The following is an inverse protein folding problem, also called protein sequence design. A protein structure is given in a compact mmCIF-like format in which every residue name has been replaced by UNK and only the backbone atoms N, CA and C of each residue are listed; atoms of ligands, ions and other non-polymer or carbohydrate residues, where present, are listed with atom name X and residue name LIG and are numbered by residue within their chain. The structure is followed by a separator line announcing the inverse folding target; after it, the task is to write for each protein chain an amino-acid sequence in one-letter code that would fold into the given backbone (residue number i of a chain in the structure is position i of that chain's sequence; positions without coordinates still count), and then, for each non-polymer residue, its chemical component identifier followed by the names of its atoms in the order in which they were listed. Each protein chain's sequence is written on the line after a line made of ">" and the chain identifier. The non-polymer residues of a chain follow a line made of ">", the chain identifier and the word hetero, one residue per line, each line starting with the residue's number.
data_IF_706947927774
#
_entry.id   IF_706947927774
#
_cell.length_a   1.000
_cell.length_b   1.000
_cell.length_c   1.000
_cell.angle_alpha   90.00
_cell.angle_beta   90.00
_cell.angle_gamma   90.00
#
_symmetry.space_group_name_H-M   'P 1'
#
loop_
_entity.id
_entity.type
_entity.pdbx_description
1 polymer ?
#
# COMPACT_ATOMS: atom_id res chain seq x y z
N UNK A 1 1.48 19.82 7.94
CA UNK A 1 2.94 19.73 7.14
C UNK A 1 3.04 18.35 7.74
N UNK A 2 2.42 17.28 6.38
CA UNK A 2 2.82 15.93 6.29
C UNK A 2 4.68 15.83 6.02
N UNK A 3 4.98 15.18 7.24
CA UNK A 3 6.74 14.64 6.89
C UNK A 3 6.65 13.22 7.59
N UNK A 4 6.21 12.64 6.27
CA UNK A 4 6.53 11.00 6.30
C UNK A 4 6.70 10.65 5.22
N UNK A 5 7.33 9.44 5.49
CA UNK A 5 7.84 9.13 4.09
C UNK A 5 6.96 9.20 2.52
N UNK A 6 7.77 9.59 1.90
CA UNK A 6 6.30 9.52 0.43
C UNK A 6 5.75 8.06 -0.27
N UNK A 7 6.69 7.15 0.47
CA UNK A 7 6.19 5.95 0.31
C UNK A 7 5.55 5.23 0.60
N UNK A 8 5.02 5.63 1.92
CA UNK A 8 4.10 5.67 3.03
C UNK A 8 2.53 6.16 2.69
N UNK A 9 1.69 5.30 2.39
CA UNK A 9 0.00 6.11 2.39
C UNK A 9 -0.31 6.01 3.93
N UNK A 10 -0.01 5.37 4.82
CA UNK A 10 -0.30 5.21 6.18
C UNK A 10 -0.82 6.64 6.67
N UNK A 11 0.11 7.61 6.65
CA UNK A 11 -0.07 8.57 7.21
C UNK A 11 -1.03 9.55 7.02
N UNK A 12 -1.35 9.41 5.11
CA UNK A 12 -3.00 9.92 4.64
C UNK A 12 -3.91 9.49 5.38
N UNK A 13 -4.05 7.86 5.77
CA UNK A 13 -5.39 7.04 6.26
C UNK A 13 -5.78 7.81 7.32
N UNK A 14 -4.45 7.51 8.06
CA UNK A 14 -4.62 8.39 9.78
C UNK A 14 -4.75 9.56 9.51
N UNK A 15 -4.67 10.68 8.74
CA UNK A 15 -5.10 12.06 8.92
C UNK A 15 -6.61 12.07 8.17
N UNK A 16 -6.96 11.31 7.64
CA UNK A 16 -8.12 11.62 7.11
C UNK A 16 -9.27 11.00 8.67
N UNK A 17 -8.97 9.78 9.27
CA UNK A 17 -9.84 9.50 10.14
C UNK A 17 -9.72 10.45 11.09
N UNK A 18 -8.40 10.53 11.72
CA UNK A 18 -8.21 11.64 12.73
C UNK A 18 -9.40 13.36 12.54
N UNK A 19 -8.78 13.84 11.17
CA UNK A 19 -9.75 14.83 10.98
C UNK A 19 -11.42 14.22 10.63
N UNK A 20 -11.63 13.31 10.19
CA UNK A 20 -13.34 12.93 10.35
C UNK A 20 -13.80 13.07 11.82
N UNK A 21 -12.54 11.97 12.51
CA UNK A 21 -13.43 11.66 14.19
C UNK A 21 -13.59 12.92 14.50
N UNK A 22 -12.29 14.16 14.77
CA UNK A 22 -12.81 15.36 15.09
C UNK A 22 -14.10 16.56 14.37
N UNK A 23 -14.16 16.15 13.25
CA UNK A 23 -15.26 16.98 12.34
C UNK A 23 -16.57 16.63 12.82
N UNK A 24 -16.91 15.45 12.80
CA UNK A 24 -18.04 14.57 13.11
C UNK A 24 -18.20 14.47 14.93
N UNK A 25 -17.72 14.58 15.57
CA UNK A 25 -17.44 14.22 17.01
C UNK A 25 -17.63 12.83 17.45
N UNK A 26 -17.43 11.82 16.69
CA UNK A 26 -17.24 10.36 16.34
C UNK A 26 -16.32 9.77 16.21
N UNK A 27 -16.36 8.03 16.65
CA UNK A 27 -15.24 7.42 16.41
C UNK A 27 -15.23 7.46 14.66
N UNK A 28 -14.03 7.13 14.07
CA UNK A 28 -14.04 6.93 12.86
C UNK A 28 -13.49 5.80 12.24
N UNK A 29 -13.09 5.50 11.52
CA UNK A 29 -12.41 4.39 10.89
C UNK A 29 -12.27 4.38 9.23
N UNK A 30 -11.47 4.29 8.27
CA UNK A 30 -11.17 4.27 7.06
C UNK A 30 -11.16 2.43 6.69
N UNK A 31 -11.66 1.83 5.73
CA UNK A 31 -11.55 0.62 4.87
C UNK A 31 -11.34 0.58 3.35
N UNK A 32 -10.18 -0.14 2.94
CA UNK A 32 -9.82 -0.09 1.39
C UNK A 32 -10.44 -1.61 0.85
N UNK A 33 -11.18 -1.79 -0.44
CA UNK A 33 -11.17 -2.49 -1.24
C UNK A 33 -10.55 -3.22 -1.51
N UNK A 34 -10.29 -4.93 -1.10
CA UNK A 34 -8.86 -5.63 -1.40
C UNK A 34 -9.66 -7.20 -2.11
N UNK A 35 -8.71 -8.11 -2.66
CA UNK A 35 -9.45 -8.90 -3.12
C UNK A 35 -9.82 -9.96 -2.17
N UNK A 36 -9.61 -9.86 -0.92
CA UNK A 36 -10.40 -10.53 0.31
C UNK A 36 -11.31 -9.81 0.93
N UNK A 37 -11.86 -8.51 0.62
CA UNK A 37 -12.78 -8.16 1.12
C UNK A 37 -12.27 -6.32 1.41
N UNK A 38 -12.82 -5.80 2.60
CA UNK A 38 -13.09 -4.22 3.02
C UNK A 38 -12.33 -4.37 4.10
N UNK A 39 -11.10 -4.30 4.13
CA UNK A 39 -9.55 -4.21 4.50
C UNK A 39 -9.66 -2.60 5.60
N UNK A 40 -9.50 -2.58 7.22
CA UNK A 40 -9.25 -1.50 7.50
C UNK A 40 -8.11 -1.17 7.11
N UNK A 41 -7.93 0.23 7.75
CA UNK A 41 -6.38 0.91 7.27
C UNK A 41 -6.41 1.66 8.30
N UNK A 42 -7.32 2.62 8.42
CA UNK A 42 -7.25 3.86 10.10
C UNK A 42 -8.13 3.96 10.59
N UNK A 43 -7.86 3.95 12.04
CA UNK A 43 -8.96 4.16 13.17
C UNK A 43 -8.49 5.30 13.83
N UNK A 44 -9.54 5.81 14.72
CA UNK A 44 -9.36 7.20 15.15
C UNK A 44 -9.42 6.59 17.10
N UNK A 45 -9.69 5.37 17.20
CA UNK A 45 -9.99 4.49 18.71
C UNK A 45 -8.76 3.42 18.54
N UNK A 46 -8.49 3.38 19.95
CA UNK A 46 -7.13 1.92 20.36
C UNK A 46 -7.68 0.70 19.27
N UNK A 47 -6.90 -0.61 19.59
CA UNK A 47 -7.27 -1.79 19.00
C UNK A 47 -7.97 -2.56 19.87
N UNK A 48 -7.80 -2.52 21.14
CA UNK A 48 -7.76 -3.45 21.93
C UNK A 48 -8.85 -3.08 23.01
N UNK A 49 -9.42 -2.15 23.06
CA UNK A 49 -10.51 -1.42 24.16
C UNK A 49 -12.14 -1.95 23.56
N UNK A 50 -12.42 -2.08 22.35
CA UNK A 50 -13.96 -2.24 21.83
C UNK A 50 -14.15 -2.84 20.46
N UNK A 51 -15.41 -3.78 20.60
CA UNK A 51 -15.17 -4.22 18.96
C UNK A 51 -16.17 -3.45 18.16
N UNK A 52 -15.22 -3.04 17.30
CA UNK A 52 -15.87 -2.15 15.84
C UNK A 52 -15.91 -3.04 14.78
N UNK A 53 -16.13 -4.06 14.87
CA UNK A 53 -16.50 -5.12 13.64
C UNK A 53 -15.12 -5.46 13.40
N UNK A 54 -15.25 -6.77 12.86
CA UNK A 54 -13.87 -7.06 12.09
C UNK A 54 -12.84 -6.43 11.28
N UNK A 55 -11.60 -6.37 10.89
CA UNK A 55 -10.52 -6.30 10.49
C UNK A 55 -10.65 -6.03 8.99
N UNK A 56 -10.89 -7.48 8.69
CA UNK A 56 -11.37 -7.76 6.78
C UNK A 56 -13.01 -7.81 7.21
N UNK A 57 -13.34 -7.24 6.24
CA UNK A 57 -15.39 -7.24 6.26
C UNK A 57 -15.73 -8.03 5.14
N UNK A 58 -16.32 -8.77 4.48
CA UNK A 58 -17.19 -8.49 3.46
C UNK A 58 -17.63 -7.89 2.52
N UNK A 59 -17.78 -7.44 1.64
CA UNK A 59 -18.85 -6.75 0.27
C UNK A 59 -19.40 -7.44 0.02
N UNK A 60 -20.77 -7.06 0.87
CA UNK A 60 -22.14 -8.01 0.68
C UNK A 60 -22.86 -6.66 1.65
N UNK A 61 -24.05 -6.98 1.42
CA UNK A 61 -25.13 -6.53 1.76
C UNK A 61 -25.60 -6.29 3.32
N UNK A 62 -24.82 -7.28 4.07
CA UNK A 62 -25.10 -7.41 5.37
C UNK A 62 -24.65 -6.70 6.06
N UNK A 63 -23.81 -5.78 5.74
CA UNK A 63 -22.64 -4.91 6.86
C UNK A 63 -23.40 -3.43 5.92
N UNK A 64 -23.28 -2.45 6.50
CA UNK A 64 -23.44 -0.96 5.64
C UNK A 64 -22.52 -1.05 5.04
N UNK A 65 -20.91 -1.07 5.90
CA UNK A 65 -19.82 -0.59 4.78
C UNK A 65 -20.07 -1.45 3.44
N UNK A 66 -20.03 -2.36 3.57
CA UNK A 66 -20.29 -3.59 2.62
C UNK A 66 -21.16 -2.91 1.38
N UNK A 67 -22.74 -2.64 1.98
CA UNK A 67 -23.83 -1.60 1.35
C UNK A 67 -23.68 -0.67 0.47
N UNK A 68 -22.63 0.31 1.62
CA UNK A 68 -22.14 1.79 1.10
C UNK A 68 -21.09 1.84 -0.05
N UNK A 69 -20.36 0.31 -0.60
CA UNK A 69 -19.61 0.50 -1.11
C UNK A 69 -20.36 -0.70 -2.70
N UNK A 70 -21.30 -1.07 -2.44
CA UNK A 70 -22.08 -1.78 -3.41
C UNK A 70 -22.72 -0.93 -4.14
N UNK A 71 -23.86 0.04 -3.19
CA UNK A 71 -24.73 0.88 -3.28
C UNK A 71 -24.26 2.42 -4.01
N UNK A 72 -22.78 2.40 -3.37
CA UNK A 72 -22.00 3.77 -4.07
C UNK A 72 -22.39 5.13 -3.78
N UNK A 73 -23.08 5.21 -2.69
CA UNK A 73 -23.44 6.33 -1.72
C UNK A 73 -24.17 6.32 -0.10
N UNK A 74 -23.54 7.41 0.39
CA UNK A 74 -23.70 7.46 1.98
C UNK A 74 -25.06 6.45 2.36
N UNK A 75 -24.46 6.14 3.69
CA UNK A 75 -25.76 5.03 4.41
C UNK A 75 -25.21 5.09 6.03
N UNK A 76 -26.57 5.13 6.11
CA UNK A 76 -26.64 5.21 7.87
C UNK A 76 -27.65 4.10 8.46
N UNK A 77 -27.13 3.73 9.58
CA UNK A 77 -27.84 2.70 10.71
C UNK A 77 -27.75 3.94 11.62
N UNK A 78 -29.18 4.28 12.07
CA UNK A 78 -29.45 4.83 13.57
C UNK A 78 -29.18 4.49 14.60
N UNK A 79 -29.55 3.36 14.79
CA UNK A 79 -29.27 2.38 16.17
C UNK A 79 -29.43 1.12 15.09
N UNK A 80 -27.83 0.52 15.56
CA UNK A 80 -27.45 -0.84 14.94
C UNK A 80 -28.30 -1.55 15.96
N UNK A 81 -29.18 -1.16 17.09
CA UNK A 81 -29.96 -2.80 17.91
C UNK A 81 -31.75 -2.72 17.58
N UNK A 82 -31.53 -1.51 16.21
CA UNK A 82 -33.20 -1.35 15.64
C UNK A 82 -33.53 -2.52 14.97
N UNK A 83 -34.79 -2.75 14.70
CA UNK A 83 -35.51 -4.13 14.02
C UNK A 83 -35.12 -3.58 12.47
N UNK A 84 -34.53 -2.59 11.93
CA UNK A 84 -34.26 -2.39 10.44
C UNK A 84 -32.70 -1.98 10.24
N UNK A 85 -31.98 -2.59 11.23
CA UNK A 85 -30.78 -2.27 11.63
C UNK A 85 -29.98 -3.18 10.28
N UNK A 86 -29.47 -3.12 9.74
CA UNK A 86 -28.09 -4.31 8.87
C UNK A 86 -28.20 -5.97 9.35
N UNK A 87 -28.48 -6.93 9.32
CA UNK A 87 -27.96 -8.02 9.42
C UNK A 87 -26.76 -8.23 10.58
N UNK A 88 -25.46 -7.54 9.97
CA UNK A 88 -24.82 -7.58 10.44
C UNK A 88 -24.55 -7.42 11.99
N UNK A 89 -25.15 -5.62 12.19
CA UNK A 89 -25.19 -4.79 13.14
C UNK A 89 -26.39 -5.77 14.13
N UNK A 90 -27.31 -6.37 14.02
CA UNK A 90 -28.11 -7.02 14.87
C UNK A 90 -27.91 -8.37 15.10
N UNK A 91 -27.04 -9.15 14.61
CA UNK A 91 -26.04 -10.15 14.64
C UNK A 91 -25.23 -9.84 16.23
N UNK A 92 -24.82 -9.11 15.69
CA UNK A 92 -23.46 -7.99 16.63
C UNK A 92 -23.94 -7.04 17.75
N UNK A 93 -25.13 -7.16 18.12
CA UNK A 93 -25.67 -5.74 18.63
C UNK A 93 -25.37 -5.62 20.09
N UNK A 94 -24.94 -6.63 20.71
CA UNK A 94 -24.34 -6.54 22.39
C UNK A 94 -22.91 -6.64 22.34
N UNK A 95 -22.43 -7.08 21.33
CA UNK A 95 -20.89 -6.83 20.94
C UNK A 95 -20.14 -5.53 20.75
N UNK A 96 -21.04 -4.98 19.26
CA UNK A 96 -20.52 -3.21 19.00
C UNK A 96 -20.47 -2.64 20.04
N UNK A 97 -19.52 -2.34 19.86
CA UNK A 97 -19.11 -0.40 20.54
C UNK A 97 -19.83 0.64 20.16
N UNK A 98 -20.55 0.71 19.67
CA UNK A 98 -21.35 1.96 19.35
C UNK A 98 -22.96 1.34 18.57
N UNK A 99 -23.73 2.51 18.83
CA UNK A 99 -24.60 2.67 18.31
C UNK A 99 -25.67 3.32 17.11
N UNK A 100 -24.59 3.94 16.87
CA UNK A 100 -25.24 4.09 15.40
C UNK A 100 -23.76 4.56 14.48
N UNK A 101 -23.99 4.28 13.66
CA UNK A 101 -23.08 3.98 12.42
C UNK A 101 -23.19 5.27 11.40
N UNK A 102 -22.34 5.88 10.83
CA UNK A 102 -22.72 5.93 9.40
C UNK A 102 -21.55 6.17 8.30
N UNK A 103 -21.99 5.80 6.74
CA UNK A 103 -20.94 5.09 6.16
C UNK A 103 -20.89 6.03 4.97
N UNK A 104 -19.56 6.39 4.25
CA UNK A 104 -19.60 7.01 3.02
C UNK A 104 -18.41 6.12 1.92
N UNK A 105 -18.88 5.96 0.23
CA UNK A 105 -18.29 5.52 -0.02
C UNK A 105 -16.83 6.22 -1.16
N UNK A 106 -15.43 5.58 -1.24
CA UNK A 106 -14.49 6.23 -1.78
C UNK A 106 -14.33 5.98 -3.24
N UNK A 107 -15.44 6.56 -3.90
CA UNK A 107 -15.78 6.24 -5.60
C UNK A 107 -14.47 6.92 -6.14
N UNK A 108 -14.13 6.04 -7.24
CA UNK A 108 -12.82 7.34 -7.70
C UNK A 108 -13.39 6.06 -9.42
N UNK A 109 -13.55 6.83 -10.61
CA UNK A 109 -14.09 6.38 -11.60
C UNK A 109 -15.83 5.42 -11.83
N UNK A 110 -16.22 5.76 -11.13
CA UNK A 110 -17.26 4.81 -11.05
C UNK A 110 -17.14 3.32 -9.88
N UNK A 111 -16.00 3.51 -9.27
CA UNK A 111 -16.04 2.24 -8.57
C UNK A 111 -15.59 2.55 -6.96
N UNK A 112 -16.22 1.88 -6.30
CA UNK A 112 -16.03 2.25 -5.25
C UNK A 112 -14.17 1.59 -4.60
N UNK A 113 -13.17 2.09 -3.77
CA UNK A 113 -12.04 1.53 -3.59
C UNK A 113 -11.98 1.54 -2.12
N UNK A 114 -12.73 2.21 -1.60
CA UNK A 114 -13.01 2.15 -0.36
C UNK A 114 -14.28 2.42 0.56
N UNK A 115 -14.40 2.97 1.81
CA UNK A 115 -15.54 3.33 2.72
C UNK A 115 -14.71 4.33 3.70
N UNK A 116 -15.11 5.60 3.79
CA UNK A 116 -14.91 6.08 5.22
C UNK A 116 -16.54 5.86 6.38
N UNK A 117 -16.09 5.35 7.49
CA UNK A 117 -17.48 5.07 8.75
C UNK A 117 -16.74 5.95 9.94
N UNK A 118 -18.18 6.88 10.11
CA UNK A 118 -18.25 7.53 11.58
C UNK A 118 -19.15 6.55 12.73
N UNK A 119 -18.82 6.42 13.71
CA UNK A 119 -19.26 6.24 14.53
C UNK A 119 -19.88 6.23 16.05
N UNK A 120 -20.62 6.52 17.05
CA UNK A 120 -21.06 6.62 18.06
C UNK A 120 -21.74 5.59 19.45
N UNK A 121 -21.39 5.38 20.37
CA UNK A 121 -22.08 4.87 21.39
C UNK A 121 -23.57 5.23 21.23
N UNK A 122 -24.04 6.11 20.96
CA UNK A 122 -25.32 7.01 21.10
C UNK A 122 -26.30 6.81 19.98
N UNK A 123 -27.48 6.06 19.80
CA UNK A 123 -28.35 5.99 18.83
C UNK A 123 -28.60 7.56 18.55
N UNK A 124 -28.63 7.71 16.77
CA UNK A 124 -29.40 8.86 16.56
C UNK A 124 -28.76 9.54 15.17
N UNK A 125 -29.67 9.46 14.37
CA UNK A 125 -29.29 9.74 12.76
C UNK A 125 -28.66 11.13 12.44
N UNK A 126 -27.93 10.84 11.49
CA UNK A 126 -26.81 12.46 11.15
C UNK A 126 -27.85 12.94 10.02
N UNK A 127 -27.96 14.45 10.50
CA UNK A 127 -28.67 15.10 9.50
C UNK A 127 -28.11 14.99 7.78
N UNK A 128 -29.51 15.55 7.00
CA UNK A 128 -28.85 14.82 5.25
C UNK A 128 -27.34 15.88 5.36
N UNK A 129 -27.86 17.14 5.70
CA UNK A 129 -26.39 18.20 5.48
C UNK A 129 -25.10 17.06 6.37
N UNK A 130 -25.14 16.28 7.72
CA UNK A 130 -23.88 15.60 8.01
C UNK A 130 -23.46 14.86 7.46
N UNK A 131 -24.65 13.64 6.45
CA UNK A 131 -24.18 12.96 5.32
C UNK A 131 -23.41 13.33 3.62
N UNK A 132 -23.74 14.46 3.26
CA UNK A 132 -23.89 15.21 2.23
C UNK A 132 -22.21 15.24 2.43
N UNK A 133 -21.60 16.00 3.87
CA UNK A 133 -20.53 17.02 4.59
C UNK A 133 -19.35 15.14 4.65
N UNK A 134 -19.93 14.30 4.91
CA UNK A 134 -19.54 13.17 5.00
C UNK A 134 -18.83 12.57 4.18
N UNK A 135 -19.53 12.44 2.82
CA UNK A 135 -19.36 12.18 1.37
C UNK A 135 -18.19 12.86 0.92
N UNK A 136 -18.33 14.34 0.85
CA UNK A 136 -17.51 15.09 0.70
C UNK A 136 -15.83 15.06 1.66
N UNK A 137 -15.84 14.31 2.58
CA UNK A 137 -14.75 13.92 2.80
C UNK A 137 -14.48 12.33 2.75
N UNK A 138 -15.27 11.66 1.95
CA UNK A 138 -15.29 10.63 1.78
C UNK A 138 -14.45 10.58 -0.02
N UNK A 139 -14.53 11.66 -0.88
CA UNK A 139 -14.07 12.37 -2.13
C UNK A 139 -12.83 13.00 -2.36
N UNK A 140 -12.77 13.61 -0.84
CA UNK A 140 -11.07 14.39 -0.44
C UNK A 140 -10.28 13.35 0.09
N UNK A 141 -10.95 11.85 0.71
CA UNK A 141 -9.71 10.95 0.89
C UNK A 141 -9.61 10.29 -0.33
N UNK A 142 -10.58 10.12 -1.31
CA UNK A 142 -9.94 9.38 -2.27
C UNK A 142 -8.91 10.57 -3.23
N UNK A 143 -9.07 11.89 -3.81
CA UNK A 143 -7.88 12.71 -4.04
C UNK A 143 -6.42 12.32 -3.54
N UNK A 144 -6.75 12.57 -1.68
CA UNK A 144 -5.44 12.42 -0.91
C UNK A 144 -4.48 10.97 -1.20
N UNK A 145 -5.37 10.25 -1.11
CA UNK A 145 -5.55 8.29 -1.52
C UNK A 145 -4.16 8.41 -2.98
N UNK A 146 -5.03 8.84 -4.26
CA UNK A 146 -4.73 8.93 -5.25
C UNK A 146 -3.30 9.75 -5.52
N UNK A 147 -3.21 10.44 -4.90
CA UNK A 147 -1.83 11.71 -4.77
C UNK A 147 -0.67 10.99 -4.54
N UNK A 148 -0.91 10.39 -3.03
CA UNK A 148 -0.08 9.81 -2.64
C UNK A 148 0.45 8.39 -3.68
N UNK A 149 0.09 7.73 -4.28
CA UNK A 149 -0.33 6.66 -5.49
C UNK A 149 0.95 6.95 -6.78
N UNK A 150 0.23 8.15 -7.18
CA UNK A 150 0.92 9.13 -8.52
C UNK A 150 2.31 9.69 -7.78
N UNK A 151 2.57 10.29 -6.88
CA UNK A 151 3.53 10.56 -6.18
C UNK A 151 4.55 9.16 -6.04
N UNK A 152 4.40 8.13 -5.10
CA UNK A 152 5.17 6.69 -5.60
C UNK A 152 5.62 6.08 -6.53
N UNK A 153 4.56 5.88 -7.70
CA UNK A 153 4.60 5.70 -8.68
C UNK A 153 5.91 6.67 -9.36
N UNK A 154 5.42 8.00 -9.29
CA UNK A 154 6.50 8.83 -10.10
C UNK A 154 7.81 9.11 -9.56
N UNK A 155 8.23 8.26 -8.31
CA UNK A 155 9.43 8.54 -7.57
C UNK A 155 9.79 7.01 -7.92
N UNK A 156 9.35 5.88 -7.91
CA UNK A 156 9.72 4.92 -8.69
C UNK A 156 10.25 4.58 -10.47
N UNK A 157 9.56 5.54 -10.83
CA UNK A 157 9.88 5.63 -12.38
C UNK A 157 11.23 6.53 -12.48
N UNK A 158 11.31 7.27 -11.58
CA UNK A 158 12.35 8.17 -11.13
C UNK A 158 13.76 7.44 -11.29
N UNK A 159 13.58 6.64 -10.02
CA UNK A 159 14.80 5.67 -9.48
C UNK A 159 14.82 5.20 -10.34
N UNK A 160 14.11 4.33 -11.44
CA UNK A 160 14.87 3.48 -12.25
C UNK A 160 15.65 4.37 -13.37
N UNK A 161 14.68 5.62 -13.98
CA UNK A 161 15.48 5.92 -15.04
C UNK A 161 17.01 6.43 -14.69
N UNK A 162 16.90 7.00 -13.55
CA UNK A 162 18.96 7.38 -13.00
C UNK A 162 19.29 6.53 -13.24
N UNK A 163 18.89 4.94 -12.44
CA UNK A 163 19.87 3.63 -12.84
C UNK A 163 20.15 3.31 -14.11
N UNK A 164 19.05 3.57 -15.06
CA UNK A 164 19.52 3.61 -16.31
C UNK A 164 20.23 4.12 -16.97
N UNK A 165 20.50 5.47 -16.42
CA UNK A 165 21.18 6.94 -16.93
C UNK A 165 22.31 6.44 -16.90
N UNK A 166 22.59 6.32 -15.25
CA UNK A 166 23.97 6.45 -14.57
C UNK A 166 24.64 4.82 -15.21
N UNK A 167 24.10 3.74 -15.57
CA UNK A 167 24.47 2.66 -16.53
C UNK A 167 25.09 3.16 -17.98
N UNK A 168 24.34 4.20 -18.68
CA UNK A 168 24.69 4.26 -20.02
C UNK A 168 25.77 5.64 -19.52
N UNK A 169 26.01 6.70 -19.18
CA UNK A 169 26.93 7.03 -19.21
C UNK A 169 28.82 6.40 -18.62
N UNK A 170 28.25 5.23 -18.08
CA UNK A 170 29.63 4.79 -17.92
C UNK A 170 29.71 3.99 -19.27
N UNK A 171 29.06 3.35 -19.67
CA UNK A 171 29.05 2.73 -21.14
C UNK A 171 29.96 3.90 -22.21
N UNK A 172 29.02 5.00 -22.09
CA UNK A 172 29.82 5.94 -23.01
C UNK A 172 31.09 6.66 -22.51
N UNK A 173 31.46 6.81 -21.11
CA UNK A 173 32.91 7.38 -21.26
C UNK A 173 33.59 6.38 -20.98
N UNK A 174 33.54 5.06 -21.18
CA UNK A 174 34.42 3.79 -21.02
C UNK A 174 34.97 3.19 -22.68
N UNK A 175 35.54 3.64 -23.49
CA UNK A 175 36.40 3.37 -24.59
C UNK A 175 37.68 2.58 -24.45
N UNK A 176 38.32 2.54 -22.80
CA UNK A 176 39.22 1.72 -22.94
C UNK A 176 39.51 0.47 -21.57
N UNK A 177 38.73 1.17 -21.07
CA UNK A 177 38.08 0.33 -19.70
C UNK A 177 36.95 -0.19 -19.21
N UNK A 178 36.36 -1.87 -19.70
CA UNK A 178 35.07 -1.80 -19.21
C UNK A 178 34.84 -2.18 -18.00
N UNK A 179 35.49 -2.16 -17.09
CA UNK A 179 35.71 -2.38 -15.32
C UNK A 179 34.97 -1.38 -15.01
N UNK A 180 34.99 -0.16 -15.00
CA UNK A 180 33.44 0.69 -14.34
C UNK A 180 32.46 0.42 -14.53
N UNK A 181 31.89 0.43 -16.04
CA UNK A 181 30.87 -0.11 -16.58
C UNK A 181 30.11 -1.19 -15.08
N UNK A 182 31.30 -2.47 -15.75
CA UNK A 182 30.51 -3.16 -14.39
C UNK A 182 30.25 -3.38 -13.28
N UNK A 183 30.98 -2.41 -12.22
CA UNK A 183 31.20 -2.08 -10.89
C UNK A 183 29.41 -1.34 -10.96
N UNK A 184 29.37 -0.23 -12.06
CA UNK A 184 28.14 0.75 -12.14
C UNK A 184 26.95 -0.21 -12.30
N UNK A 185 26.94 -1.04 -12.92
CA UNK A 185 26.15 -1.83 -13.41
C UNK A 185 25.25 -2.92 -12.01
N UNK A 186 26.44 -3.30 -11.18
CA UNK A 186 26.29 -4.16 -10.37
C UNK A 186 25.68 -3.41 -8.93
N UNK A 187 26.14 -1.74 -8.75
CA UNK A 187 25.47 -0.89 -7.83
C UNK A 187 24.20 -0.80 -8.25
N UNK A 188 24.06 -0.31 -9.50
CA UNK A 188 22.62 -0.16 -9.69
C UNK A 188 21.30 -1.76 -9.54
N UNK A 189 21.64 -2.48 -10.06
CA UNK A 189 21.61 -3.38 -9.49
C UNK A 189 21.10 -3.95 -7.99
N UNK A 190 22.00 -3.60 -6.92
CA UNK A 190 21.36 -3.74 -5.62
C UNK A 190 20.33 -2.77 -5.50
N UNK A 191 20.77 -1.30 -5.59
CA UNK A 191 19.92 -0.44 -4.84
C UNK A 191 18.48 -0.82 -5.84
N UNK A 192 17.78 -1.38 -6.79
CA UNK A 192 16.94 -1.66 -7.47
C UNK A 192 16.96 -2.76 -6.68
N UNK A 193 16.98 -4.07 -6.64
CA UNK A 193 16.63 -5.30 -6.24
C UNK A 193 16.68 -5.48 -4.73
N UNK A 194 17.84 -5.11 -4.29
CA UNK A 194 18.16 -4.66 -2.43
C UNK A 194 19.15 -6.98 -2.66
N UNK A 195 19.52 -7.26 -3.37
CA UNK A 195 19.53 -8.42 -3.73
C UNK A 195 21.43 -8.52 -2.63
N UNK A 196 21.77 -9.64 -1.50
CA UNK A 196 22.74 -9.40 -1.03
C UNK A 196 23.85 -10.38 -1.60
N UNK A 197 24.07 -10.63 -2.93
CA UNK A 197 24.73 -11.33 -3.78
C UNK A 197 24.69 -10.72 -5.54
N UNK A 198 25.87 -9.62 -5.88
CA UNK A 198 25.47 -9.89 -7.44
C UNK A 198 26.75 -9.87 -8.14
N UNK A 199 26.55 -10.80 -8.94
CA UNK A 199 27.93 -10.53 -10.05
C UNK A 199 27.82 -10.66 -11.49
N UNK A 200 28.64 -10.01 -12.06
CA UNK A 200 28.70 -9.40 -13.59
C UNK A 200 30.06 -11.23 -13.92
N UNK A 201 29.54 -11.82 -15.26
CA UNK A 201 30.76 -12.89 -15.09
C UNK A 201 31.30 -12.24 -16.88
N UNK A 202 32.10 -12.60 -17.05
CA UNK A 202 32.75 -12.39 -19.17
C UNK A 202 33.60 -13.48 -19.11
N UNK A 203 32.94 -14.46 -20.18
CA UNK A 203 33.58 -15.47 -20.60
C UNK A 203 34.79 -14.60 -21.78
N UNK A 204 35.78 -14.77 -20.97
CA UNK A 204 37.07 -14.77 -22.09
C UNK A 204 38.11 -16.27 -22.31
N UNK A 205 38.47 -16.58 -23.85
CA UNK A 205 39.62 -17.42 -23.57
C UNK A 205 39.10 -19.10 -22.98
N UNK A 206 37.46 -19.35 -23.51
CA UNK A 206 37.05 -20.57 -22.75
C UNK A 206 37.14 -20.24 -21.08
N UNK A 207 37.07 -19.18 -20.55
CA UNK A 207 37.16 -18.86 -19.31
C UNK A 207 36.04 -18.00 -18.78
N UNK A 208 35.25 -18.42 -17.61
CA UNK A 208 34.48 -17.81 -16.91
C UNK A 208 35.36 -16.62 -16.06
N UNK A 209 35.36 -15.18 -15.80
CA UNK A 209 36.12 -14.27 -15.27
C UNK A 209 35.04 -13.27 -14.61
N UNK A 210 35.40 -13.37 -13.12
CA UNK A 210 34.16 -11.93 -12.78
C UNK A 210 34.87 -11.12 -12.74
N UNK A 211 33.72 -10.00 -13.79
CA UNK A 211 34.00 -8.77 -14.18
C UNK A 211 33.77 -7.70 -12.98
N UNK A 212 32.93 -7.72 -12.04
CA UNK A 212 32.44 -7.21 -11.26
C UNK A 212 31.88 -7.99 -10.03
N UNK A 213 31.87 -7.90 -8.82
CA UNK A 213 31.29 -8.29 -7.63
C UNK A 213 30.74 -7.27 -6.40
N UNK A 214 29.32 -7.33 -6.29
CA UNK A 214 28.63 -7.01 -5.02
C UNK A 214 28.59 -7.89 -3.78
N UNK A 215 28.86 -8.57 -2.53
CA UNK A 215 28.44 -8.97 -1.72
C UNK A 215 29.41 -9.38 -0.50
N UNK A 216 29.34 -10.18 0.29
CA UNK A 216 30.14 -10.84 1.50
C UNK A 216 30.80 -11.86 0.97
N UNK A 217 31.05 -12.21 0.28
CA UNK A 217 32.04 -12.98 -0.78
C UNK A 217 32.86 -12.77 -1.38
N UNK A 218 33.42 -11.39 -1.29
CA UNK A 218 33.91 -10.60 -2.82
C UNK A 218 35.56 -11.34 -2.86
N UNK A 219 36.14 -12.04 -1.68
CA UNK A 219 37.45 -12.83 -1.56
C UNK A 219 37.54 -14.33 -2.02
N UNK A 220 36.23 -14.80 -2.02
CA UNK A 220 36.12 -16.05 -1.81
C UNK A 220 35.71 -16.16 -3.90
N UNK A 221 35.11 -15.38 -3.88
CA UNK A 221 34.68 -15.15 -5.62
C UNK A 221 36.14 -14.43 -6.60
N UNK A 222 36.96 -13.40 -5.68
CA UNK A 222 38.50 -13.66 -6.36
C UNK A 222 39.60 -14.73 -6.28
N UNK A 223 39.02 -15.72 -5.18
CA UNK A 223 39.86 -17.03 -5.19
C UNK A 223 39.47 -18.12 -6.20
N UNK A 224 38.53 -17.96 -6.23
CA UNK A 224 36.94 -19.31 -7.32
C UNK A 224 37.73 -18.58 -8.79
N UNK A 225 37.88 -17.64 -9.74
CA UNK A 225 37.81 -17.55 -10.80
C UNK A 225 39.72 -17.18 -11.03
N UNK A 226 39.49 -16.95 -12.70
CA UNK A 226 38.99 -17.43 -13.44
C UNK A 226 38.55 -18.95 -13.38
N UNK A 227 37.70 -19.62 -13.88
CA UNK A 227 37.22 -20.79 -14.33
C UNK A 227 37.32 -21.51 -15.39
N UNK A 228 37.59 -22.77 -15.68
CA UNK A 228 36.68 -23.04 -17.49
C UNK A 228 35.43 -23.28 -17.90
N UNK A 229 34.97 -22.96 -18.85
CA UNK A 229 33.28 -23.29 -19.09
C UNK A 229 32.96 -24.42 -19.35
N UNK A 230 33.70 -25.33 -19.77
CA UNK A 230 34.09 -26.83 -19.43
C UNK A 230 33.66 -27.16 -18.19
N UNK A 231 32.09 -28.13 -17.88
CA UNK A 231 31.94 -28.12 -16.58
C UNK A 231 31.16 -27.26 -15.43
N UNK A 232 30.96 -26.01 -15.95
CA UNK A 232 29.81 -25.60 -15.57
C UNK A 232 28.29 -25.22 -15.91
N UNK A 233 27.96 -25.74 -17.08
CA UNK A 233 27.03 -26.28 -17.35
C UNK A 233 26.44 -27.96 -17.59
N UNK A 234 26.87 -28.36 -17.49
CA UNK A 234 27.30 -30.05 -18.10
C UNK A 234 26.29 -30.96 -17.18
N UNK A 235 26.08 -30.20 -15.72
CA UNK A 235 25.53 -31.22 -14.41
C UNK A 235 24.39 -30.73 -14.02
N UNK A 236 23.95 -29.75 -14.87
CA UNK A 236 22.16 -29.37 -14.78
C UNK A 236 20.99 -30.30 -15.54
N UNK A 237 21.25 -31.63 -15.54
CA UNK A 237 20.47 -32.03 -16.86
C UNK A 237 19.70 -33.14 -16.08
#
# INVERSE_FOLDING_TARGET
>A
VISGSPTDTQPVFDAIVRSAARLFDRKAALRTVEADGLRRRARSYAAHDEFHGADVMPIDRNSLVGRAVIERRPLQDPDTQAPEATPYAREHAGQLAFRSIASAPLVRDGSAIGVISVSSPQPGAMSEKQMALLQTFGDQAVIAIENSRLFNETKEALERQTATAEVLDAISNSVSDATPVFEKIVDSCDRLFGANDISVFLVRDEQLHVAAYRGDYADDMAQAFPRPLAGTVSEMS
#
